data_IF_323418820843
#
_entry.id   IF_323418820843
#
_cell.length_a   1.000
_cell.length_b   1.000
_cell.length_c   1.000
_cell.angle_alpha   90.00
_cell.angle_beta   90.00
_cell.angle_gamma   90.00
#
_symmetry.space_group_name_H-M   'P 1'
#
loop_
_entity.id
_entity.type
_entity.pdbx_description
1 polymer ?
#
# COMPACT_ATOMS: atom_id res chain seq x y z
N UNK A 1 6.25 -35.80 11.08
CA UNK A 1 5.42 -35.38 10.04
C UNK A 1 6.54 -34.45 9.83
N UNK A 2 6.82 -34.81 7.87
CA UNK A 2 7.28 -33.56 7.06
C UNK A 2 6.36 -32.55 7.12
N UNK A 3 6.86 -31.40 7.30
CA UNK A 3 5.94 -29.97 6.73
C UNK A 3 6.15 -30.08 5.66
N UNK A 4 4.97 -29.75 4.52
CA UNK A 4 5.19 -29.22 3.32
C UNK A 4 5.02 -28.09 3.09
N UNK A 5 5.14 -27.55 1.94
CA UNK A 5 4.68 -25.94 1.45
C UNK A 5 2.59 -26.49 1.19
N UNK A 6 1.93 -25.64 1.36
CA UNK A 6 0.42 -25.27 1.28
C UNK A 6 0.54 -24.46 -0.14
N UNK A 7 -0.72 -25.05 -1.04
CA UNK A 7 -0.99 -23.66 -1.66
C UNK A 7 -0.99 -22.39 -1.25
N UNK A 8 -1.84 -21.76 -0.46
CA UNK A 8 -1.96 -20.49 0.30
C UNK A 8 -0.46 -20.16 0.85
N UNK A 9 0.60 -20.88 0.89
CA UNK A 9 1.82 -20.57 1.48
C UNK A 9 2.49 -20.02 0.01
N UNK A 10 2.48 -20.86 -1.33
CA UNK A 10 2.91 -20.27 -2.06
C UNK A 10 2.24 -19.32 -2.84
N UNK A 11 1.20 -18.84 -2.29
CA UNK A 11 0.66 -17.60 -2.61
C UNK A 11 1.24 -16.32 -1.76
N UNK A 12 1.05 -16.64 -0.49
CA UNK A 12 2.14 -15.29 0.43
C UNK A 12 3.48 -15.44 -0.16
N UNK A 13 4.34 -16.55 -0.59
CA UNK A 13 5.84 -16.44 -1.42
C UNK A 13 5.44 -15.72 -2.08
N UNK A 14 4.81 -15.82 -3.04
CA UNK A 14 4.48 -15.16 -4.17
C UNK A 14 4.18 -13.13 -4.72
N UNK A 15 3.08 -12.94 -3.08
CA UNK A 15 2.98 -11.71 -2.39
C UNK A 15 4.24 -11.47 -2.32
N UNK A 16 5.17 -12.13 -1.37
CA UNK A 16 6.69 -11.40 -0.98
C UNK A 16 7.52 -11.41 -2.34
N UNK A 17 7.24 -11.59 -3.60
CA UNK A 17 8.10 -11.41 -4.74
C UNK A 17 7.54 -9.88 -5.24
N UNK A 18 6.68 -9.57 -5.03
CA UNK A 18 6.00 -8.21 -5.09
C UNK A 18 6.95 -7.29 -3.74
N UNK A 19 6.29 -7.63 -2.54
CA UNK A 19 6.68 -6.62 -1.66
C UNK A 19 8.04 -6.82 -0.73
N UNK A 20 8.74 -7.77 -1.04
CA UNK A 20 10.08 -8.26 -0.53
C UNK A 20 10.21 -8.12 0.73
N UNK A 21 9.68 -6.85 1.64
CA UNK A 21 9.59 -7.14 3.28
C UNK A 21 7.89 -6.51 3.53
N UNK A 22 7.72 -6.97 4.73
CA UNK A 22 6.53 -6.98 5.52
C UNK A 22 6.66 -7.17 6.95
N UNK A 23 5.60 -6.85 7.63
CA UNK A 23 5.45 -7.04 9.27
C UNK A 23 4.60 -8.14 9.52
N UNK A 24 4.59 -8.07 10.99
CA UNK A 24 3.13 -9.21 11.15
C UNK A 24 1.67 -8.58 10.99
N UNK A 25 1.46 -7.36 10.57
CA UNK A 25 0.22 -6.94 10.79
C UNK A 25 0.20 -7.42 9.21
N UNK A 26 1.46 -7.20 7.92
CA UNK A 26 0.85 -7.45 6.33
C UNK A 26 0.96 -8.93 6.30
N UNK A 27 1.38 -9.77 7.41
CA UNK A 27 1.13 -11.19 7.16
C UNK A 27 -0.15 -11.29 7.43
N UNK A 28 -0.73 -10.96 8.68
CA UNK A 28 -2.21 -10.87 9.00
C UNK A 28 -2.79 -10.75 8.28
N UNK A 29 -3.12 -9.52 7.41
CA UNK A 29 -4.09 -9.16 6.55
C UNK A 29 -3.45 -10.24 5.12
N UNK A 30 -2.86 -10.63 4.58
CA UNK A 30 -2.28 -11.39 3.20
C UNK A 30 -3.23 -12.71 3.44
N UNK A 31 -2.86 -13.57 5.11
CA UNK A 31 -3.62 -14.60 5.42
C UNK A 31 -4.96 -14.61 5.40
N UNK A 32 -5.12 -13.37 6.07
CA UNK A 32 -7.05 -13.37 5.84
C UNK A 32 -7.56 -13.13 4.50
N UNK A 33 -6.92 -12.16 3.14
CA UNK A 33 -7.39 -12.48 2.20
C UNK A 33 -7.32 -13.27 1.43
N UNK A 34 -6.27 -14.35 1.87
CA UNK A 34 -6.66 -15.96 1.62
C UNK A 34 -6.92 -16.95 1.87
N UNK A 35 -7.55 -16.31 3.39
CA UNK A 35 -8.68 -17.35 3.81
C UNK A 35 -9.93 -16.92 3.48
N UNK A 36 -10.32 -15.88 2.89
CA UNK A 36 -11.80 -15.37 2.57
C UNK A 36 -12.52 -14.65 4.07
N UNK A 37 -11.57 -14.36 4.82
CA UNK A 37 -11.83 -14.28 6.17
C UNK A 37 -12.39 -12.60 6.07
N UNK A 38 -13.21 -12.51 7.14
CA UNK A 38 -14.00 -10.54 7.15
C UNK A 38 -12.86 -9.63 7.97
N UNK A 39 -11.52 -10.11 8.18
CA UNK A 39 -10.41 -9.16 8.34
C UNK A 39 -8.93 -10.19 8.47
N UNK A 40 -8.09 -9.47 9.34
CA UNK A 40 -6.79 -9.63 9.43
C UNK A 40 -6.97 -11.21 9.87
N UNK A 41 -6.41 -11.83 10.03
CA UNK A 41 -6.37 -13.51 10.84
C UNK A 41 -5.59 -13.13 12.45
N UNK A 42 -5.80 -13.89 13.35
CA UNK A 42 -5.32 -13.34 14.57
C UNK A 42 -3.39 -13.57 14.47
N UNK A 43 -2.95 -12.74 15.21
CA UNK A 43 -1.76 -12.75 15.72
C UNK A 43 -0.67 -14.26 16.32
N UNK A 44 -1.80 -15.26 16.60
CA UNK A 44 -1.45 -16.75 16.82
C UNK A 44 -1.28 -17.59 15.68
N UNK A 45 -1.88 -16.88 14.73
CA UNK A 45 -2.38 -17.99 13.34
C UNK A 45 -1.37 -17.10 12.59
N UNK A 46 -0.86 -15.94 12.20
CA UNK A 46 0.26 -15.71 11.72
C UNK A 46 1.81 -15.77 12.11
N UNK A 47 1.55 -16.36 13.89
CA UNK A 47 2.93 -16.55 14.28
C UNK A 47 3.30 -18.06 13.88
N UNK A 48 2.34 -18.91 13.81
CA UNK A 48 1.97 -20.26 13.58
C UNK A 48 2.62 -20.42 12.45
N UNK A 49 1.77 -19.83 11.65
CA UNK A 49 2.11 -19.74 9.85
C UNK A 49 3.98 -18.91 9.29
N UNK A 50 4.20 -17.67 9.98
CA UNK A 50 5.57 -17.61 10.30
C UNK A 50 6.68 -18.52 10.89
N UNK A 51 6.40 -19.19 11.88
CA UNK A 51 7.36 -19.96 12.67
C UNK A 51 7.37 -21.44 11.35
N UNK A 52 6.62 -21.73 10.89
CA UNK A 52 6.52 -22.92 9.91
C UNK A 52 7.51 -22.48 9.02
N UNK A 53 7.48 -21.78 8.46
CA UNK A 53 8.14 -20.62 7.19
C UNK A 53 9.12 -20.88 7.44
N UNK A 54 9.68 -20.05 8.89
CA UNK A 54 10.99 -20.27 9.24
C UNK A 54 11.53 -22.01 9.05
N UNK A 55 10.84 -22.49 9.72
CA UNK A 55 11.30 -24.30 9.87
C UNK A 55 11.59 -25.05 8.74
N UNK A 56 10.68 -24.67 7.52
CA UNK A 56 10.94 -24.88 6.20
C UNK A 56 12.05 -24.00 5.53
N UNK A 57 13.26 -23.10 6.21
CA UNK A 57 14.32 -21.78 5.13
C UNK A 57 12.89 -20.88 4.42
N UNK A 58 12.23 -20.87 4.38
CA UNK A 58 10.63 -20.20 3.51
C UNK A 58 11.76 -18.52 3.86
N UNK A 59 10.90 -18.30 5.21
CA UNK A 59 10.87 -17.08 5.30
C UNK A 59 11.82 -16.56 6.39
N UNK A 60 12.57 -15.35 6.60
CA UNK A 60 13.31 -15.08 7.48
C UNK A 60 12.45 -13.63 8.63
N UNK A 61 13.22 -13.66 9.19
CA UNK A 61 13.07 -12.20 10.35
C UNK A 61 13.92 -11.80 11.21
N UNK A 62 13.34 -10.55 11.75
CA UNK A 62 14.35 -9.64 12.13
C UNK A 62 13.86 -8.26 12.89
N UNK A 63 14.02 -7.94 14.20
CA UNK A 63 14.04 -6.86 14.86
C UNK A 63 15.47 -5.88 14.40
N UNK A 64 14.97 -4.76 13.64
CA UNK A 64 15.45 -4.07 13.22
C UNK A 64 15.44 -2.06 13.62
N UNK A 65 16.21 -2.02 14.86
CA UNK A 65 16.08 -0.56 15.22
C UNK A 65 16.40 0.16 14.27
N UNK A 66 15.74 1.16 13.82
CA UNK A 66 14.90 2.42 14.74
C UNK A 66 13.59 1.36 14.31
N UNK A 67 13.18 0.90 13.66
CA UNK A 67 11.62 0.34 12.93
C UNK A 67 11.01 -0.53 13.91
N UNK A 68 9.67 -0.13 13.90
CA UNK A 68 8.86 -0.98 15.12
C UNK A 68 8.52 -2.38 14.61
N UNK A 69 8.57 -2.88 15.41
CA UNK A 69 7.95 -4.21 15.21
C UNK A 69 8.89 -5.45 15.27
N UNK A 70 8.70 -6.50 14.01
CA UNK A 70 9.73 -7.23 13.78
C UNK A 70 9.50 -7.73 11.84
N UNK A 71 10.01 -7.13 11.26
CA UNK A 71 10.81 -7.64 9.97
C UNK A 71 10.78 -8.86 9.61
N UNK A 72 9.99 -8.95 8.28
CA UNK A 72 9.44 -10.32 8.11
C UNK A 72 10.07 -10.35 6.18
N UNK A 73 10.80 -11.29 5.68
CA UNK A 73 10.77 -11.40 4.32
C UNK A 73 10.72 -12.87 3.86
N UNK A 74 10.83 -12.71 2.18
CA UNK A 74 10.95 -14.52 2.33
C UNK A 74 12.32 -14.59 1.64
N UNK A 75 13.40 -16.06 2.11
CA UNK A 75 14.17 -15.76 1.34
C UNK A 75 14.58 -16.10 -0.05
N UNK A 76 15.95 -16.21 -0.40
CA UNK A 76 16.52 -16.67 -1.71
C UNK A 76 15.71 -17.77 -2.08
N UNK A 77 15.82 -18.55 -1.35
CA UNK A 77 15.76 -20.41 -1.36
C UNK A 77 13.84 -20.25 -1.92
N UNK A 78 13.39 -19.50 -1.25
CA UNK A 78 11.49 -19.06 -1.15
C UNK A 78 11.47 -18.52 -2.99
N UNK A 79 11.89 -17.46 -3.39
CA UNK A 79 11.67 -16.40 -3.89
C UNK A 79 12.55 -16.30 -5.23
N UNK A 80 13.51 -16.82 -5.07
CA UNK A 80 14.76 -16.39 -6.12
C UNK A 80 15.18 -15.01 -6.12
N UNK A 81 15.25 -14.23 -5.10
CA UNK A 81 15.32 -12.85 -5.08
C UNK A 81 16.27 -12.75 -3.98
N UNK A 82 17.37 -11.84 -4.03
CA UNK A 82 18.34 -11.48 -3.01
C UNK A 82 17.46 -11.16 -1.76
N UNK A 83 18.20 -11.26 -0.58
CA UNK A 83 17.07 -10.94 0.49
C UNK A 83 17.10 -9.04 0.14
N UNK A 84 16.51 -8.68 1.07
CA UNK A 84 16.39 -7.32 1.08
C UNK A 84 17.07 -6.47 2.14
N UNK A 85 17.76 -5.54 2.01
CA UNK A 85 18.91 -4.70 2.60
C UNK A 85 17.85 -3.65 3.34
N UNK A 86 17.90 -4.22 5.31
CA UNK A 86 16.96 -4.15 5.77
C UNK A 86 17.61 -2.39 6.39
N UNK A 87 18.36 -2.14 6.33
CA UNK A 87 19.06 -0.91 7.10
C UNK A 87 18.75 0.24 5.62
N UNK A 88 18.43 0.29 4.80
CA UNK A 88 18.14 1.50 3.70
C UNK A 88 17.21 2.16 4.30
N UNK A 89 17.42 3.33 3.59
CA UNK A 89 16.57 4.74 3.85
C UNK A 89 14.61 4.11 3.57
N UNK A 90 14.73 3.62 2.54
CA UNK A 90 13.28 3.40 2.14
C UNK A 90 12.73 2.07 2.62
N UNK A 91 13.22 1.28 3.93
CA UNK A 91 12.80 0.05 3.99
C UNK A 91 11.38 0.60 4.68
N UNK A 92 11.33 2.05 5.53
CA UNK A 92 9.83 2.05 6.28
C UNK A 92 9.03 2.32 5.05
N UNK A 93 9.48 3.22 4.28
CA UNK A 93 8.64 2.96 2.96
C UNK A 93 8.18 1.80 2.10
N UNK A 94 8.58 0.93 2.08
CA UNK A 94 8.50 -0.40 1.00
C UNK A 94 7.58 -1.44 2.78
N UNK A 95 7.76 -1.04 3.77
CA UNK A 95 6.79 -1.68 4.92
C UNK A 95 5.93 -1.49 5.12
N UNK A 96 5.04 -0.17 4.65
CA UNK A 96 3.95 0.80 4.41
C UNK A 96 2.91 0.01 3.65
N UNK A 97 3.75 0.17 2.48
CA UNK A 97 3.34 -0.12 1.54
C UNK A 97 2.92 -1.94 0.94
N UNK A 98 3.72 -2.76 1.54
CA UNK A 98 3.35 -4.22 2.17
C UNK A 98 2.10 -4.27 2.59
N UNK A 99 1.63 -3.10 3.57
CA UNK A 99 0.98 -3.68 4.70
C UNK A 99 -0.65 -2.92 4.01
N UNK A 100 -0.50 -1.89 2.89
CA UNK A 100 -1.26 -1.52 2.21
C UNK A 100 -1.65 -2.79 1.01
N UNK A 101 -1.06 -3.02 0.29
CA UNK A 101 -0.85 -4.03 -0.58
C UNK A 101 -1.78 -5.38 0.33
N UNK A 102 -1.40 -5.73 1.42
CA UNK A 102 -2.06 -6.94 1.96
C UNK A 102 -3.50 -6.79 1.98
N UNK A 103 -4.05 -4.82 2.27
CA UNK A 103 -5.30 -4.77 2.15
C UNK A 103 -5.96 -4.68 1.48
N UNK A 104 -5.61 -4.26 0.44
CA UNK A 104 -5.95 -4.33 -1.19
C UNK A 104 -6.72 -5.57 -1.38
N UNK A 105 -5.23 -6.75 -1.39
CA UNK A 105 -5.71 -8.12 -1.43
C UNK A 105 -6.83 -8.60 -0.59
N UNK A 106 -6.68 -8.05 0.45
CA UNK A 106 -8.25 -8.80 1.35
C UNK A 106 -9.21 -7.93 0.65
N UNK A 107 -9.22 -6.53 0.30
CA UNK A 107 -10.82 -5.98 -0.23
C UNK A 107 -11.08 -6.49 -1.95
N UNK A 108 -10.70 -7.59 -2.18
CA UNK A 108 -10.44 -8.27 -3.82
C UNK A 108 -10.12 -7.43 -4.30
N UNK A 109 -9.10 -6.68 -4.04
CA UNK A 109 -8.43 -5.88 -5.23
C UNK A 109 -6.95 -6.92 -5.63
N UNK A 110 -6.40 -6.69 -7.10
CA UNK A 110 -4.81 -7.59 -7.57
C UNK A 110 -4.01 -6.00 -6.61
N UNK A 111 -2.95 -6.72 -6.99
CA UNK A 111 -1.85 -5.93 -6.28
C UNK A 111 -0.78 -5.91 -7.38
N UNK A 112 -0.08 -5.24 -7.79
CA UNK A 112 1.38 -4.83 -8.59
C UNK A 112 1.85 -3.92 -8.33
N UNK A 113 3.47 -4.21 -8.37
CA UNK A 113 4.35 -2.38 -8.22
C UNK A 113 4.12 -2.30 -10.12
N UNK A 114 3.91 -0.97 -9.58
CA UNK A 114 3.99 0.20 -11.15
C UNK A 114 5.43 -0.36 -11.60
N UNK A 115 5.60 -0.40 -12.60
CA UNK A 115 6.48 -0.91 -13.85
C UNK A 115 6.36 0.02 -15.03
N UNK A 116 6.65 1.20 -14.90
CA UNK A 116 6.65 2.23 -16.05
C UNK A 116 7.23 1.70 -16.94
N UNK A 117 7.01 1.70 -18.23
CA UNK A 117 7.72 1.10 -19.46
C UNK A 117 9.26 2.27 -20.37
N UNK A 118 8.52 3.32 -19.63
CA UNK A 118 9.86 4.87 -19.76
C UNK A 118 10.16 4.87 -18.26
N UNK A 119 12.04 4.90 -18.06
CA UNK A 119 12.72 5.58 -17.31
C UNK A 119 12.26 6.64 -16.54
N UNK A 120 12.01 7.45 -17.46
CA UNK A 120 11.63 9.36 -16.78
C UNK A 120 10.15 9.12 -16.00
N UNK A 121 8.89 8.41 -16.75
CA UNK A 121 8.01 9.01 -15.68
C UNK A 121 7.81 8.34 -14.61
N UNK A 122 7.46 8.74 -13.98
CA UNK A 122 7.02 8.21 -12.44
C UNK A 122 5.93 7.14 -11.94
N UNK A 123 6.73 6.33 -11.21
CA UNK A 123 6.12 4.89 -11.37
C UNK A 123 5.35 5.01 -9.75
N UNK A 124 3.77 5.10 -9.82
CA UNK A 124 3.56 4.68 -8.49
C UNK A 124 4.14 3.73 -7.36
N UNK A 125 3.92 3.83 -6.03
CA UNK A 125 4.60 2.75 -5.08
C UNK A 125 3.60 1.41 -5.64
N UNK A 126 2.33 1.39 -5.76
CA UNK A 126 1.62 0.53 -6.14
C UNK A 126 0.35 0.40 -6.93
N UNK A 127 -0.05 -0.47 -7.68
CA UNK A 127 -1.02 -0.64 -8.80
C UNK A 127 -1.86 -1.41 -8.21
N UNK A 128 -3.78 -1.09 -8.04
CA UNK A 128 -4.37 -2.02 -7.64
C UNK A 128 -5.20 -1.98 -8.81
N UNK A 129 -5.79 -3.23 -9.12
CA UNK A 129 -7.18 -3.22 -10.07
C UNK A 129 -8.06 -4.27 -9.67
N UNK A 130 -9.23 -3.50 -10.18
CA UNK A 130 -10.34 -4.41 -9.45
C UNK A 130 -11.37 -3.99 -10.50
N UNK A 131 -12.48 -4.53 -10.81
CA UNK A 131 -14.05 -4.22 -11.43
C UNK A 131 -13.63 -3.23 -12.69
N UNK A 132 -12.90 -3.76 -13.41
CA UNK A 132 -12.27 -2.10 -14.55
C UNK A 132 -12.03 -0.95 -14.38
N UNK A 133 -11.47 -0.67 -12.98
CA UNK A 133 -10.81 0.99 -12.07
C UNK A 133 -9.52 0.10 -11.48
N UNK A 134 -8.46 1.57 -11.60
CA UNK A 134 -7.27 1.04 -11.08
C UNK A 134 -6.61 1.76 -10.67
N UNK A 135 -6.44 1.56 -9.32
CA UNK A 135 -5.93 2.62 -8.45
C UNK A 135 -4.25 2.85 -8.35
N UNK A 136 -3.71 4.08 -8.83
CA UNK A 136 -2.28 4.18 -8.71
C UNK A 136 -2.29 4.93 -7.25
N UNK A 137 -1.35 4.27 -6.67
CA UNK A 137 -1.21 4.03 -4.99
C UNK A 137 0.18 4.77 -4.98
N UNK A 138 -0.14 5.59 -4.27
CA UNK A 138 0.76 6.58 -3.61
C UNK A 138 1.11 6.46 -2.11
N UNK A 139 2.05 6.09 -1.11
CA UNK A 139 2.92 6.48 0.13
C UNK A 139 3.17 7.62 0.84
N UNK A 140 2.70 8.86 1.07
CA UNK A 140 3.18 9.88 1.43
C UNK A 140 3.52 10.18 2.89
N UNK A 141 4.55 9.86 3.55
CA UNK A 141 5.40 10.13 4.70
C UNK A 141 5.58 11.69 5.06
N UNK A 142 6.43 12.35 3.88
CA UNK A 142 6.63 13.16 4.32
C UNK A 142 6.48 14.30 2.49
N UNK A 143 5.95 15.52 2.54
CA UNK A 143 5.03 16.65 1.68
C UNK A 143 6.87 16.61 1.03
N UNK A 144 6.41 16.18 -0.49
CA UNK A 144 7.04 16.65 -1.27
C UNK A 144 7.46 18.10 -2.09
N UNK A 145 8.61 19.03 -2.40
CA UNK A 145 8.86 20.01 -2.58
C UNK A 145 7.36 19.98 -3.79
N UNK A 146 6.67 21.20 -4.02
CA UNK A 146 5.39 21.62 -4.50
C UNK A 146 6.19 21.53 -6.36
N UNK A 147 7.32 22.23 -6.40
CA UNK A 147 7.99 21.44 -7.87
C UNK A 147 7.42 20.02 -8.40
N UNK A 148 8.14 19.04 -7.35
CA UNK A 148 7.93 17.42 -7.66
C UNK A 148 6.35 17.25 -7.22
N UNK A 149 5.91 18.11 -7.16
CA UNK A 149 4.26 17.04 -7.11
C UNK A 149 3.42 17.65 -8.59
N UNK A 150 3.75 18.46 -9.46
CA UNK A 150 3.88 19.06 -10.61
C UNK A 150 4.50 17.90 -11.19
N UNK A 151 5.56 17.81 -11.64
CA UNK A 151 5.84 16.54 -12.62
C UNK A 151 5.06 15.23 -12.53
N UNK A 152 4.73 15.13 -10.82
CA UNK A 152 4.55 13.71 -10.82
C UNK A 152 2.66 13.85 -11.41
N UNK A 153 1.98 14.65 -10.80
CA UNK A 153 0.84 14.77 -11.42
C UNK A 153 0.20 14.75 -12.87
N UNK A 154 1.81 15.48 -13.56
CA UNK A 154 1.70 15.73 -15.06
C UNK A 154 1.64 14.47 -15.81
N UNK A 155 2.34 13.31 -14.86
CA UNK A 155 2.83 11.71 -15.42
C UNK A 155 1.13 11.11 -15.00
N UNK A 156 0.76 11.74 -13.84
CA UNK A 156 -0.47 11.12 -14.09
C UNK A 156 -1.84 11.11 -14.41
N UNK A 157 -1.39 13.05 -14.96
CA UNK A 157 -2.31 13.66 -15.99
C UNK A 157 -2.65 12.67 -17.52
N UNK A 158 -1.62 12.37 -17.87
CA UNK A 158 -1.35 11.98 -19.13
C UNK A 158 -1.93 10.08 -18.93
N UNK A 159 -1.33 9.23 -17.96
CA UNK A 159 -1.80 7.88 -17.48
C UNK A 159 -3.64 8.20 -17.39
N UNK A 160 -3.97 8.78 -16.77
CA UNK A 160 -5.37 9.10 -16.60
C UNK A 160 -6.27 9.68 -17.81
N UNK A 161 -5.12 10.27 -18.97
CA UNK A 161 -6.12 10.45 -20.20
C UNK A 161 -5.73 9.22 -21.02
N UNK A 162 -4.93 8.73 -21.03
CA UNK A 162 -5.02 7.39 -22.20
C UNK A 162 -5.73 6.16 -21.15
N UNK A 163 -5.64 6.07 -20.26
CA UNK A 163 -6.97 4.94 -19.30
C UNK A 163 -7.91 5.77 -18.18
N UNK A 164 -9.25 5.87 -18.92
CA UNK A 164 -9.96 6.94 -17.96
C UNK A 164 -10.36 6.06 -16.32
N UNK A 165 -10.08 4.60 -16.70
CA UNK A 165 -10.04 3.67 -15.32
C UNK A 165 -9.63 3.64 -14.45
N UNK A 166 -8.23 4.84 -14.50
CA UNK A 166 -6.93 4.95 -13.22
C UNK A 166 -8.01 6.39 -12.64
N UNK A 167 -7.42 6.17 -11.26
CA UNK A 167 -7.62 6.67 -10.08
C UNK A 167 -5.85 7.06 -9.58
N UNK A 168 -5.86 8.23 -9.03
CA UNK A 168 -4.62 8.13 -7.80
C UNK A 168 -5.32 8.43 -5.94
N UNK A 169 -4.53 7.31 -5.78
CA UNK A 169 -4.76 6.93 -4.11
C UNK A 169 -3.55 7.95 -3.29
N UNK A 170 -3.77 8.43 -2.66
CA UNK A 170 -2.02 9.12 -1.45
C UNK A 170 -3.12 8.51 -0.54
N UNK A 171 -2.22 8.12 0.15
CA UNK A 171 -2.11 7.34 1.47
C UNK A 171 -1.17 8.00 2.14
N UNK A 172 -1.47 8.97 3.35
CA UNK A 172 -0.61 9.73 3.58
C UNK A 172 -0.36 9.92 5.38
N UNK A 173 0.93 10.36 6.07
CA UNK A 173 0.64 10.94 7.16
C UNK A 173 -0.34 12.14 6.83
N UNK A 174 -0.55 13.07 7.95
CA UNK A 174 -1.49 14.05 8.12
C UNK A 174 -0.81 15.14 7.62
N UNK A 175 0.64 15.18 7.58
CA UNK A 175 0.93 16.42 7.51
C UNK A 175 1.63 16.58 5.90
N UNK A 176 1.75 15.45 5.33
CA UNK A 176 1.67 14.93 4.10
C UNK A 176 0.64 15.01 3.28
N UNK A 177 -0.61 14.83 3.69
CA UNK A 177 -1.81 15.08 3.06
C UNK A 177 -2.05 16.22 2.70
N UNK A 178 -1.87 17.18 3.95
CA UNK A 178 -2.29 18.59 3.95
C UNK A 178 -1.17 19.28 2.62
N UNK A 179 -0.38 18.97 2.48
CA UNK A 179 1.04 19.04 1.27
C UNK A 179 0.54 18.82 0.13
N UNK A 180 -0.62 17.48 -0.26
CA UNK A 180 -0.94 16.93 -1.63
C UNK A 180 -2.06 17.65 -2.12
N UNK A 181 -2.84 17.90 -0.65
CA UNK A 181 -3.83 18.58 -1.18
C UNK A 181 -3.90 20.17 -1.52
N UNK A 182 -3.27 21.12 -0.63
CA UNK A 182 -2.81 22.28 -1.50
C UNK A 182 -2.53 21.83 -2.71
N UNK A 183 -1.33 20.61 -3.19
CA UNK A 183 -0.83 21.17 -4.46
C UNK A 183 -1.87 20.80 -5.74
N UNK A 184 -3.03 19.79 -5.08
CA UNK A 184 -4.13 19.71 -5.97
C UNK A 184 -5.43 20.55 -6.23
N UNK A 185 -4.89 21.74 -5.59
CA UNK A 185 -5.27 23.48 -5.68
C UNK A 185 -4.96 23.87 -7.04
N UNK A 186 -3.75 23.71 -7.44
CA UNK A 186 -2.91 24.49 -8.49
C UNK A 186 -2.44 23.49 -9.46
N UNK A 187 -2.27 24.20 -10.56
CA UNK A 187 -1.65 23.81 -12.37
C UNK A 187 -2.19 22.63 -12.42
N UNK A 188 -2.02 21.46 -12.67
CA UNK A 188 -2.20 20.25 -13.80
C UNK A 188 -3.17 19.32 -11.95
N UNK A 189 -2.78 19.57 -10.74
CA UNK A 189 -3.69 19.57 -10.03
C UNK A 189 -4.94 19.31 -9.70
N UNK A 190 -5.73 20.52 -10.25
CA UNK A 190 -6.75 20.73 -10.82
C UNK A 190 -7.54 19.81 -11.43
N UNK A 191 -6.78 19.24 -12.47
CA UNK A 191 -7.12 18.42 -13.78
C UNK A 191 -7.64 16.97 -12.91
N UNK A 192 -6.53 16.42 -12.14
CA UNK A 192 -6.52 15.29 -11.42
C UNK A 192 -7.13 15.05 -10.31
N UNK A 193 -7.24 16.45 -9.66
CA UNK A 193 -8.41 16.31 -8.19
C UNK A 193 -9.66 15.34 -8.58
N UNK A 194 -10.26 15.60 -9.11
CA UNK A 194 -11.95 14.70 -9.56
C UNK A 194 -11.53 13.06 -9.36
N UNK A 195 -10.30 12.83 -9.75
CA UNK A 195 -9.95 11.62 -9.78
C UNK A 195 -8.81 10.87 -8.80
N UNK A 196 -8.83 12.21 -7.75
CA UNK A 196 -7.38 11.70 -6.12
C UNK A 196 -8.45 11.78 -5.16
N UNK A 197 -8.46 10.85 -4.89
CA UNK A 197 -8.53 10.47 -3.04
C UNK A 197 -7.34 10.72 -2.26
N UNK A 198 -7.28 11.50 -0.99
CA UNK A 198 -5.98 11.81 -0.40
C UNK A 198 -6.54 11.19 1.29
N UNK A 199 -6.00 10.36 1.64
CA UNK A 199 -6.23 9.30 3.05
C UNK A 199 -5.30 9.61 3.75
N UNK A 200 -5.34 10.03 5.21
CA UNK A 200 -4.43 10.33 6.23
C UNK A 200 -4.62 9.01 7.42
N UNK A 201 -3.60 8.19 6.71
CA UNK A 201 -3.84 6.83 7.08
C UNK A 201 -2.57 6.64 8.32
N UNK A 202 -1.65 7.20 7.90
CA UNK A 202 -0.06 6.40 8.63
C UNK A 202 0.25 8.13 10.01
N UNK A 203 0.63 7.37 11.17
CA UNK A 203 1.59 8.06 12.46
C UNK A 203 2.78 8.12 11.24
N UNK A 204 3.38 9.43 12.47
CA UNK A 204 4.63 10.12 12.15
C UNK A 204 5.48 8.62 12.46
N UNK A 205 5.30 7.54 12.65
CA UNK A 205 6.02 6.29 13.10
C UNK A 205 5.86 5.44 11.98
N UNK A 206 5.11 5.93 11.38
CA UNK A 206 4.54 4.78 10.07
C UNK A 206 3.31 3.97 10.66
N UNK A 207 3.23 3.82 11.50
CA UNK A 207 1.81 3.01 11.95
C UNK A 207 0.47 3.46 11.13
N UNK A 208 -0.58 2.00 10.84
CA UNK A 208 -1.95 2.83 10.29
C UNK A 208 -2.80 2.31 11.58
N UNK A 209 -2.93 4.06 11.66
CA UNK A 209 -3.68 4.82 12.80
C UNK A 209 -5.21 5.06 11.81
N UNK A 210 -5.17 5.12 10.99
CA UNK A 210 -6.73 5.65 10.60
C UNK A 210 -7.84 4.47 10.34
N UNK A 211 -8.69 4.46 10.09
CA UNK A 211 -9.89 3.42 9.76
C UNK A 211 -9.60 2.15 9.50
N UNK A 212 -9.99 1.33 9.40
CA UNK A 212 -9.47 -0.14 9.23
C UNK A 212 -10.14 -0.41 7.19
N UNK A 213 -11.10 -0.07 7.02
CA UNK A 213 -11.96 0.42 5.87
C UNK A 213 -12.21 1.81 5.69
N UNK A 214 -10.69 2.94 5.40
CA UNK A 214 -11.44 4.18 5.10
C UNK A 214 -12.34 4.31 4.00
N UNK A 215 -13.31 5.14 3.92
CA UNK A 215 -14.01 5.30 3.19
C UNK A 215 -13.92 5.79 1.62
N UNK A 216 -14.31 5.25 0.36
CA UNK A 216 -13.87 5.12 -0.68
C UNK A 216 -13.01 4.62 -0.78
N UNK A 217 -11.66 4.60 -0.13
CA UNK A 217 -10.19 3.63 -0.33
C UNK A 217 -10.79 2.40 -1.31
N UNK A 218 -11.72 1.82 -0.72
CA UNK A 218 -11.50 0.44 -1.37
C UNK A 218 -13.14 0.15 -2.22
N UNK A 219 -13.65 1.03 -2.64
CA UNK A 219 -14.83 1.43 -3.22
C UNK A 219 -14.50 1.27 -4.92
N UNK A 220 -14.65 0.15 -5.52
CA UNK A 220 -13.99 0.36 -7.13
C UNK A 220 -15.79 0.54 -8.06
N UNK A 221 -16.79 0.90 -7.26
CA UNK A 221 -18.15 1.82 -8.34
C UNK A 221 -17.88 2.76 -8.74
N UNK A 222 -17.02 3.37 -8.23
CA UNK A 222 -16.61 4.30 -9.36
C UNK A 222 -15.23 5.32 -9.49
N UNK A 223 -14.73 5.85 -10.58
CA UNK A 223 -13.49 5.97 -10.47
C UNK A 223 -14.17 7.79 -10.58
N UNK A 224 -13.76 8.32 -9.58
CA UNK A 224 -14.52 9.48 -8.79
C UNK A 224 -14.27 10.67 -10.01
N UNK A 225 -15.74 10.95 -10.01
CA UNK A 225 -16.06 12.26 -10.38
C UNK A 225 -16.71 12.65 -9.85
N UNK A 226 -16.50 13.60 -8.94
CA UNK A 226 -17.51 14.84 -7.59
C UNK A 226 -17.17 16.45 -7.82
N UNK A 227 -17.63 17.09 -8.40
CA UNK A 227 -17.96 18.34 -8.32
C UNK A 227 -18.15 18.43 -7.25
N UNK A 228 -17.28 19.06 -6.60
CA UNK A 228 -17.32 19.56 -4.87
C UNK A 228 -17.17 18.39 -3.51
N UNK A 229 -16.13 17.93 -3.56
CA UNK A 229 -16.18 17.55 -2.31
C UNK A 229 -16.32 18.53 -1.33
N UNK A 230 -16.84 18.56 -0.44
CA UNK A 230 -17.61 19.66 1.35
C UNK A 230 -16.29 20.08 1.63
N UNK A 231 -15.48 21.27 1.35
CA UNK A 231 -14.84 21.79 2.13
C UNK A 231 -15.32 22.44 3.24
N UNK A 232 -15.71 21.19 4.54
CA UNK A 232 -15.93 21.20 5.51
C UNK A 232 -15.53 20.44 6.77
N UNK A 233 -14.65 20.21 7.51
CA UNK A 233 -14.53 20.91 8.15
C UNK A 233 -14.42 20.04 9.75
N UNK A 234 -13.11 19.70 10.01
CA UNK A 234 -13.12 19.87 11.73
C UNK A 234 -14.85 19.87 12.56
N UNK A 235 -14.76 18.92 13.51
CA UNK A 235 -15.44 19.05 14.48
C UNK A 235 -17.27 19.11 14.97
N UNK A 236 -17.98 17.81 14.90
CA UNK A 236 -18.96 17.52 15.78
C UNK A 236 -19.33 15.76 15.85
N UNK A 237 -18.53 15.59 17.45
CA UNK A 237 -19.11 14.05 17.42
C UNK A 237 -18.80 14.14 19.25
N UNK A 238 -19.70 14.74 19.65
CA UNK A 238 -19.77 14.57 21.20
C UNK A 238 -20.88 14.48 21.80
N UNK A 239 -21.98 13.90 22.09
CA UNK A 239 -23.16 13.56 23.01
C UNK A 239 -23.43 11.95 23.12
#
# INVERSE_FOLDING_TARGET
>A
MSVRLTERDAQVLEWFSIVRVTTMDGIRWVLGALNESSGPVSRNQAFVWVRRMQELGMVERSRVPPFRGTMLWATPKAIKKRAPDLLRQTTRHELMVSVISARYLHANWSWNRDLTRAATLHEADGVAYKSGVTDLVEVEMTGKRRTRYFEIFEDFYDRMKDDPTMRVVYLCTSDAGRVVRDALTKGVGVDIAPRTLVVDLFGRDGAWIGEEYPPGLFDATQPYVSGNAPVDGIGAWMR
#
